data_IF_974217143626
#
_entry.id   IF_974217143626
#
_cell.length_a   1.000
_cell.length_b   1.000
_cell.length_c   1.000
_cell.angle_alpha   90.00
_cell.angle_beta   90.00
_cell.angle_gamma   90.00
#
_symmetry.space_group_name_H-M   'P 1'
#
loop_
_entity.id
_entity.type
_entity.pdbx_description
1 polymer ?
#
# COMPACT_ATOMS: atom_id res chain seq x y z
N UNK A 1 -53.97 -56.72 37.03
CA UNK A 1 -53.50 -55.04 37.47
C UNK A 1 -52.57 -54.85 36.09
N UNK A 2 -53.06 -53.52 35.60
CA UNK A 2 -52.70 -53.10 34.47
C UNK A 2 -51.54 -52.38 34.90
N UNK A 3 -50.44 -52.23 34.44
CA UNK A 3 -48.98 -51.37 34.36
C UNK A 3 -49.03 -50.59 33.29
N UNK A 4 -49.48 -49.71 32.79
CA UNK A 4 -49.36 -48.75 31.39
C UNK A 4 -47.49 -48.45 31.68
N UNK A 5 -46.73 -48.26 30.62
CA UNK A 5 -45.26 -48.10 30.89
C UNK A 5 -45.42 -46.60 30.20
N UNK A 6 -45.57 -45.23 30.87
CA UNK A 6 -45.30 -44.34 30.44
C UNK A 6 -43.70 -43.77 29.81
N UNK A 7 -43.66 -43.63 28.73
CA UNK A 7 -42.84 -43.28 27.89
C UNK A 7 -42.84 -41.25 28.52
N UNK A 8 -42.29 -40.99 29.54
CA UNK A 8 -42.03 -39.33 29.31
C UNK A 8 -40.94 -38.53 28.10
N UNK A 9 -41.43 -38.07 27.44
CA UNK A 9 -40.96 -37.54 26.58
C UNK A 9 -40.14 -36.12 27.33
N UNK A 10 -39.26 -36.30 27.60
CA UNK A 10 -38.68 -34.64 27.54
C UNK A 10 -38.70 -33.60 26.80
N UNK A 11 -39.30 -32.70 26.50
CA UNK A 11 -39.05 -31.91 25.70
C UNK A 11 -38.51 -30.65 26.18
N UNK A 12 -36.85 -30.84 25.79
CA UNK A 12 -35.87 -30.13 26.45
C UNK A 12 -36.58 -28.67 25.07
N UNK A 13 -37.41 -27.87 25.10
CA UNK A 13 -37.53 -26.75 24.93
C UNK A 13 -36.02 -25.71 24.75
N UNK A 14 -35.37 -26.09 23.39
CA UNK A 14 -33.98 -24.98 23.10
C UNK A 14 -34.57 -23.72 23.02
N UNK A 15 -34.37 -22.56 23.74
CA UNK A 15 -35.21 -21.58 23.86
C UNK A 15 -33.43 -20.69 23.46
N UNK A 16 -33.09 -20.36 21.78
CA UNK A 16 -32.38 -20.41 21.81
C UNK A 16 -32.38 -18.50 21.73
N UNK A 17 -31.81 -18.46 22.67
CA UNK A 17 -31.01 -16.75 22.77
C UNK A 17 -30.46 -16.29 21.77
N UNK A 18 -31.19 -15.72 21.15
CA UNK A 18 -30.51 -14.96 19.58
C UNK A 18 -30.14 -13.69 20.51
N UNK A 19 -28.99 -13.61 21.37
CA UNK A 19 -28.16 -12.06 20.93
C UNK A 19 -28.00 -11.77 19.54
N UNK A 20 -28.62 -10.55 19.34
CA UNK A 20 -28.43 -9.52 18.07
C UNK A 20 -27.51 -8.77 19.44
N UNK A 21 -26.22 -8.61 19.30
CA UNK A 21 -25.46 -8.07 19.54
C UNK A 21 -25.37 -6.56 18.84
N UNK A 22 -26.12 -5.75 18.83
CA UNK A 22 -26.19 -4.21 18.63
C UNK A 22 -25.07 -4.05 18.73
N UNK A 23 -23.54 -3.79 18.26
CA UNK A 23 -22.17 -3.29 18.16
C UNK A 23 -22.99 -1.55 18.36
N UNK A 24 -23.12 -1.26 19.47
CA UNK A 24 -22.50 0.18 19.92
C UNK A 24 -21.21 0.47 19.33
N UNK A 25 -20.72 1.17 18.39
CA UNK A 25 -19.95 1.34 17.93
C UNK A 25 -19.14 2.69 18.89
N UNK A 26 -18.38 1.87 19.72
CA UNK A 26 -17.73 2.82 21.08
C UNK A 26 -16.29 3.27 19.89
N UNK A 27 -16.67 4.71 19.68
CA UNK A 27 -16.55 5.59 19.34
C UNK A 27 -14.71 6.58 19.67
N UNK A 28 -14.35 5.42 20.09
CA UNK A 28 -12.69 5.56 20.30
C UNK A 28 -11.32 4.99 20.21
N UNK A 29 -12.01 4.21 19.06
CA UNK A 29 -10.57 3.69 17.81
C UNK A 29 -10.72 4.84 16.72
N UNK A 30 -10.12 5.93 17.06
CA UNK A 30 -9.06 7.11 16.75
C UNK A 30 -7.52 6.46 16.61
N UNK A 31 -7.69 5.39 16.38
CA UNK A 31 -6.24 4.86 15.73
C UNK A 31 -6.22 5.02 14.57
N UNK A 32 -4.91 5.79 14.55
CA UNK A 32 -4.49 6.02 12.83
C UNK A 32 -4.43 5.40 12.21
N UNK A 33 -5.16 5.10 10.94
CA UNK A 33 -4.92 3.80 10.12
C UNK A 33 -3.23 4.07 9.71
N UNK A 34 -2.71 2.96 9.99
CA UNK A 34 -1.49 3.53 9.38
C UNK A 34 -1.35 1.90 7.62
N UNK A 35 -1.04 2.99 6.87
CA UNK A 35 -0.66 2.63 5.59
C UNK A 35 0.00 1.45 5.57
N UNK A 36 1.14 0.74 6.35
CA UNK A 36 1.97 0.12 6.33
C UNK A 36 1.98 -1.38 7.65
N UNK A 37 0.90 -1.33 8.59
CA UNK A 37 0.33 -2.21 9.27
C UNK A 37 -0.70 -2.83 8.71
N UNK A 38 -0.85 -2.76 7.62
CA UNK A 38 -1.70 -3.81 6.63
C UNK A 38 -1.22 -4.79 5.96
N UNK A 39 -1.17 -5.87 5.57
CA UNK A 39 -1.07 -6.55 4.80
C UNK A 39 -1.06 -6.95 3.47
N UNK A 40 -2.61 -6.51 3.17
CA UNK A 40 -3.74 -6.66 2.03
C UNK A 40 -2.89 -5.29 0.91
N UNK A 41 -2.84 -5.95 -0.20
CA UNK A 41 -2.26 -5.32 -1.24
C UNK A 41 -3.27 -4.59 -1.47
N UNK A 42 -2.80 -3.26 -2.18
CA UNK A 42 -3.24 -2.27 -2.38
C UNK A 42 -3.82 -2.14 -3.74
N UNK A 43 -4.78 -1.91 -4.61
CA UNK A 43 -5.24 -1.77 -5.82
C UNK A 43 -5.08 0.15 -6.21
N UNK A 44 -4.23 0.26 -7.45
CA UNK A 44 -3.73 1.64 -7.99
C UNK A 44 -4.32 1.32 -9.54
N UNK A 45 -4.92 2.73 -9.47
CA UNK A 45 -4.63 3.09 -11.13
C UNK A 45 -3.87 4.43 -11.29
N UNK A 46 -2.64 4.40 -11.92
CA UNK A 46 -2.03 5.92 -11.90
C UNK A 46 -2.19 5.99 -13.65
N UNK A 47 -2.33 7.22 -13.72
CA UNK A 47 -2.47 7.83 -15.21
C UNK A 47 -1.25 9.28 -14.79
N UNK A 48 -0.62 8.83 -16.69
CA UNK A 48 0.46 9.75 -16.78
C UNK A 48 1.13 9.77 -17.91
N UNK A 49 1.77 11.14 -18.59
CA UNK A 49 2.92 10.71 -19.31
C UNK A 49 3.81 9.65 -18.94
N UNK A 50 3.49 8.45 -19.09
CA UNK A 50 4.96 7.78 -18.82
C UNK A 50 6.09 7.80 -20.08
N UNK A 51 5.97 8.15 -21.04
CA UNK A 51 6.48 8.59 -21.69
C UNK A 51 8.08 9.05 -21.44
N UNK A 52 7.00 10.77 -21.43
CA UNK A 52 7.95 11.77 -20.48
C UNK A 52 8.44 11.67 -19.16
N UNK A 53 7.85 10.82 -18.05
CA UNK A 53 8.56 9.97 -16.90
C UNK A 53 9.68 9.58 -17.24
N UNK A 54 9.69 8.50 -18.01
CA UNK A 54 11.06 7.77 -18.50
C UNK A 54 12.05 8.59 -19.25
N UNK A 55 11.83 9.42 -20.03
CA UNK A 55 12.48 10.47 -20.68
C UNK A 55 13.64 11.32 -19.97
N UNK A 56 12.43 12.02 -19.02
CA UNK A 56 12.79 13.20 -17.95
C UNK A 56 13.46 12.69 -16.68
N UNK A 57 13.56 11.76 -16.44
CA UNK A 57 13.97 10.65 -15.11
C UNK A 57 15.34 11.31 -13.98
N UNK A 58 16.23 12.04 -15.08
CA UNK A 58 17.15 13.09 -14.33
C UNK A 58 17.26 14.73 -13.79
N UNK A 59 15.75 14.99 -14.48
CA UNK A 59 15.21 16.50 -14.53
C UNK A 59 15.18 16.17 -13.35
N UNK A 60 14.71 15.47 -11.98
CA UNK A 60 14.61 15.98 -10.88
C UNK A 60 13.40 16.48 -11.00
N UNK A 61 12.50 16.62 -11.95
CA UNK A 61 11.45 17.64 -11.82
C UNK A 61 10.01 16.50 -11.15
N UNK A 62 8.42 17.41 -10.66
CA UNK A 62 7.68 16.39 -10.63
C UNK A 62 7.08 16.77 -11.78
N UNK A 63 6.44 15.88 -12.23
CA UNK A 63 5.16 16.31 -13.38
C UNK A 63 4.16 15.30 -12.55
N UNK A 64 2.64 16.14 -13.42
CA UNK A 64 1.53 15.42 -12.75
C UNK A 64 1.12 14.39 -12.81
N UNK A 65 0.44 13.78 -12.48
CA UNK A 65 -0.62 12.60 -12.55
C UNK A 65 -1.59 12.16 -11.81
N UNK A 66 -2.59 11.24 -12.40
CA UNK A 66 -4.02 11.09 -11.74
C UNK A 66 -3.96 9.73 -10.86
N UNK A 67 -4.23 9.75 -9.71
CA UNK A 67 -4.23 8.45 -8.88
C UNK A 67 -5.70 7.88 -8.64
N UNK A 68 -5.84 6.80 -8.60
CA UNK A 68 -7.63 6.10 -8.25
C UNK A 68 -7.21 4.94 -7.49
N UNK A 69 -7.99 5.22 -6.69
CA UNK A 69 -7.26 3.88 -5.11
C UNK A 69 -8.91 3.81 -4.44
N UNK A 70 -8.75 2.65 -4.12
CA UNK A 70 -9.84 2.59 -3.39
C UNK A 70 -9.33 2.52 -1.83
N UNK A 71 -10.67 3.09 -0.62
CA UNK A 71 -10.14 2.95 -0.11
C UNK A 71 -11.68 1.89 1.15
N UNK A 72 -11.23 1.11 1.83
CA UNK A 72 -11.82 0.24 2.82
C UNK A 72 -12.93 -0.97 1.62
N UNK A 73 -11.89 -1.17 0.48
CA UNK A 73 -12.76 -1.65 -0.75
C UNK A 73 -14.05 -1.41 -0.93
N UNK A 74 -14.46 0.13 -0.81
CA UNK A 74 -15.77 0.30 -0.57
C UNK A 74 -15.77 2.01 -1.84
N UNK A 75 -14.62 2.73 -1.28
CA UNK A 75 -14.75 3.87 -2.10
C UNK A 75 -13.70 4.36 -2.77
N UNK A 76 -14.14 4.69 -4.10
CA UNK A 76 -13.23 4.86 -5.03
C UNK A 76 -12.67 6.49 -4.74
N UNK A 77 -11.35 6.49 -4.93
CA UNK A 77 -10.87 8.18 -4.76
C UNK A 77 -10.39 8.54 -6.07
N UNK A 78 -10.47 9.73 -6.57
CA UNK A 78 -9.69 9.84 -8.06
C UNK A 78 -8.90 11.33 -7.62
N UNK A 79 -7.62 11.36 -7.58
CA UNK A 79 -6.90 12.11 -6.73
C UNK A 79 -5.61 12.85 -8.16
N UNK A 80 -5.49 14.29 -8.15
CA UNK A 80 -4.57 14.76 -8.47
C UNK A 80 -3.48 14.42 -7.97
N UNK A 81 -2.55 13.88 -8.11
CA UNK A 81 -0.81 14.09 -6.96
C UNK A 81 0.18 14.10 -8.42
N UNK A 82 1.27 14.16 -7.59
CA UNK A 82 2.61 14.56 -9.01
C UNK A 82 3.65 13.27 -8.72
N UNK A 83 4.44 12.70 -9.42
CA UNK A 83 5.56 11.80 -9.47
C UNK A 83 6.60 12.51 -10.08
N UNK A 84 7.74 12.04 -9.54
CA UNK A 84 8.97 12.28 -9.95
C UNK A 84 9.98 10.92 -9.98
N UNK A 85 10.68 10.61 -10.82
CA UNK A 85 11.86 9.79 -10.99
C UNK A 85 12.38 9.78 -9.29
N UNK A 86 13.02 8.76 -8.77
CA UNK A 86 13.77 8.58 -8.02
C UNK A 86 14.80 7.23 -7.80
N UNK A 87 15.45 6.94 -7.14
CA UNK A 87 16.76 6.52 -7.03
C UNK A 87 18.07 6.41 -7.22
N UNK A 88 19.06 6.05 -6.98
CA UNK A 88 20.73 6.35 -7.84
C UNK A 88 20.69 5.38 -8.73
N UNK A 89 20.42 4.40 -8.54
CA UNK A 89 21.46 3.21 -9.44
C UNK A 89 20.28 2.75 -10.71
N UNK A 90 19.03 2.44 -10.30
CA UNK A 90 18.05 2.42 -10.91
C UNK A 90 17.15 3.27 -11.61
N UNK A 91 17.68 4.47 -11.01
CA UNK A 91 17.36 5.91 -11.76
C UNK A 91 18.40 5.58 -13.24
N UNK A 92 19.65 5.08 -12.80
CA UNK A 92 20.42 5.14 -14.32
C UNK A 92 20.21 3.83 -15.45
N UNK A 93 20.00 2.81 -14.74
CA UNK A 93 20.28 1.50 -15.10
C UNK A 93 18.51 0.69 -15.65
N UNK A 94 17.69 1.26 -14.96
CA UNK A 94 16.12 1.00 -15.14
C UNK A 94 15.89 1.52 -16.40
N UNK A 95 15.02 1.02 -16.87
CA UNK A 95 14.20 2.02 -17.98
C UNK A 95 12.77 2.58 -17.79
N UNK A 96 12.02 1.63 -16.55
CA UNK A 96 10.53 2.21 -15.83
C UNK A 96 11.85 2.27 -14.31
N UNK A 97 11.75 3.90 -13.95
CA UNK A 97 13.08 4.13 -12.74
C UNK A 97 11.65 4.12 -11.43
N UNK A 98 12.09 4.07 -10.41
CA UNK A 98 10.69 3.84 -8.94
C UNK A 98 10.59 5.15 -8.92
N UNK A 99 9.02 5.45 -8.13
CA UNK A 99 8.31 6.61 -7.96
C UNK A 99 8.41 7.22 -7.17
N UNK A 100 8.45 8.70 -7.17
CA UNK A 100 8.30 9.37 -5.46
C UNK A 100 7.18 10.17 -5.49
N UNK A 101 5.75 9.24 -5.30
CA UNK A 101 4.47 9.93 -5.54
C UNK A 101 4.08 11.13 -4.06
N UNK A 102 3.62 11.95 -4.87
CA UNK A 102 3.65 13.03 -3.53
C UNK A 102 2.12 13.95 -3.44
N UNK A 103 0.98 13.59 -2.87
CA UNK A 103 0.29 13.98 -2.21
C UNK A 103 0.29 15.95 -2.07
N UNK A 104 -0.42 16.59 -2.47
CA UNK A 104 -1.03 17.67 -2.22
C UNK A 104 -1.71 17.40 -0.65
N UNK A 105 -1.11 18.60 0.17
CA UNK A 105 -1.44 18.43 1.51
C UNK A 105 -2.79 19.18 1.37
N UNK A 106 -4.06 19.69 0.41
CA UNK A 106 -5.10 20.38 0.84
C UNK A 106 -6.12 19.13 1.10
N UNK A 107 -6.13 18.39 0.57
CA UNK A 107 -7.54 17.30 1.20
C UNK A 107 -7.01 15.89 1.90
N UNK A 108 -7.37 16.14 3.08
CA UNK A 108 -7.47 14.90 4.10
C UNK A 108 -8.64 14.43 4.40
N UNK A 109 -9.11 13.57 3.47
CA UNK A 109 -9.66 12.35 3.83
C UNK A 109 -9.63 11.66 4.99
N UNK A 110 -9.82 11.61 6.21
CA UNK A 110 -8.90 11.20 7.21
C UNK A 110 -8.80 9.37 6.35
N UNK A 111 -7.67 9.06 6.27
CA UNK A 111 -7.71 7.66 5.63
C UNK A 111 -6.45 7.21 6.04
N UNK A 112 -5.65 5.54 5.73
CA UNK A 112 -4.39 5.25 5.72
C UNK A 112 -3.37 6.32 5.02
N UNK A 113 -3.67 7.13 4.15
CA UNK A 113 -2.65 8.15 3.41
C UNK A 113 -2.15 8.86 4.39
N UNK A 114 -2.90 9.76 5.26
CA UNK A 114 -3.21 11.04 5.63
C UNK A 114 -2.18 11.63 6.01
N UNK A 115 -1.52 10.80 7.05
CA UNK A 115 0.10 11.10 7.49
C UNK A 115 1.26 11.10 6.23
N UNK A 116 0.93 10.49 5.02
CA UNK A 116 2.11 10.00 4.12
C UNK A 116 1.84 11.36 2.37
N UNK A 117 2.61 12.51 3.25
CA UNK A 117 2.93 13.34 1.48
C UNK A 117 3.51 13.14 0.62
N UNK A 118 4.29 12.32 0.78
CA UNK A 118 5.51 11.48 -0.04
C UNK A 118 5.81 10.17 0.19
N UNK A 119 5.57 9.39 -0.75
CA UNK A 119 5.66 7.80 -0.74
C UNK A 119 6.51 7.45 -1.59
N UNK A 120 7.38 6.14 -1.39
CA UNK A 120 8.32 5.78 -2.20
C UNK A 120 7.72 4.34 -2.76
N UNK A 121 7.58 4.63 -4.51
CA UNK A 121 7.06 3.00 -4.79
C UNK A 121 8.15 2.66 -5.17
N UNK A 122 8.32 1.42 -5.30
CA UNK A 122 9.51 0.51 -5.82
C UNK A 122 8.68 0.14 -6.96
N UNK A 123 9.09 0.12 -8.39
CA UNK A 123 8.79 -0.58 -9.27
C UNK A 123 9.74 -1.50 -10.34
N UNK A 124 8.65 -2.20 -11.35
CA UNK A 124 9.75 -2.86 -12.00
C UNK A 124 10.69 -2.04 -12.97
N UNK A 125 11.63 -2.93 -12.74
CA UNK A 125 12.95 -2.19 -14.13
C UNK A 125 12.42 -2.17 -15.40
N UNK A 126 11.21 -2.95 -15.89
CA UNK A 126 11.44 -2.95 -17.50
C UNK A 126 10.54 -3.96 -17.45
N UNK A 127 9.57 -3.98 -18.72
CA UNK A 127 8.46 -4.94 -19.24
C UNK A 127 8.24 -6.12 -19.46
N UNK A 128 9.78 -7.05 -18.92
CA UNK A 128 10.11 -8.64 -19.39
C UNK A 128 9.44 -9.16 -18.10
N UNK A 129 9.06 -10.44 -18.19
CA UNK A 129 8.09 -10.49 -16.40
C UNK A 129 9.42 -11.20 -15.47
N UNK A 130 10.65 -11.34 -15.63
CA UNK A 130 11.03 -11.21 -14.80
C UNK A 130 11.78 -10.18 -14.01
N UNK A 131 11.11 -9.34 -14.40
CA UNK A 131 11.53 -8.00 -13.74
C UNK A 131 10.76 -8.01 -12.53
N UNK A 132 9.21 -8.39 -12.66
CA UNK A 132 8.18 -8.50 -11.79
C UNK A 132 8.52 -9.43 -10.63
N UNK A 133 9.27 -10.59 -11.27
CA UNK A 133 9.86 -11.52 -9.78
C UNK A 133 10.82 -11.12 -9.07
N UNK A 134 11.54 -9.93 -9.36
CA UNK A 134 12.52 -9.46 -8.84
C UNK A 134 12.07 -8.49 -7.96
N UNK A 135 11.15 -8.24 -8.41
CA UNK A 135 10.43 -6.94 -7.59
C UNK A 135 9.63 -7.61 -6.37
N UNK A 136 8.94 -8.38 -6.82
CA UNK A 136 8.53 -9.85 -5.61
C UNK A 136 9.47 -9.96 -4.19
N UNK A 137 10.55 -10.71 -5.15
CA UNK A 137 11.83 -11.29 -4.08
C UNK A 137 12.41 -10.29 -3.55
N UNK A 138 12.50 -8.75 -3.61
CA UNK A 138 12.96 -7.84 -2.89
C UNK A 138 11.96 -7.29 -2.26
N UNK A 139 10.56 -7.59 -2.29
CA UNK A 139 9.40 -7.03 -1.57
C UNK A 139 9.42 -8.42 -0.22
N UNK A 140 10.15 -9.82 -0.78
CA UNK A 140 9.95 -10.49 0.40
C UNK A 140 10.84 -10.67 1.29
N UNK A 141 12.20 -9.81 0.70
CA UNK A 141 13.23 -9.52 1.37
C UNK A 141 12.75 -8.70 2.51
N UNK A 142 12.27 -7.27 2.15
CA UNK A 142 11.93 -6.68 3.19
C UNK A 142 10.74 -7.57 4.35
N UNK A 143 10.04 -8.15 3.98
CA UNK A 143 8.72 -8.54 5.26
C UNK A 143 9.12 -9.92 5.67
N UNK A 144 10.34 -10.58 5.54
CA UNK A 144 11.04 -11.57 5.67
C UNK A 144 12.06 -10.78 7.16
N UNK A 145 12.68 -9.45 6.36
CA UNK A 145 13.55 -8.73 7.65
C UNK A 145 12.40 -8.19 8.76
N UNK A 146 11.21 -7.66 8.24
CA UNK A 146 10.61 -7.39 9.29
C UNK A 146 10.18 -8.43 10.24
N UNK A 147 10.17 -9.28 10.18
CA UNK A 147 9.95 -10.70 10.98
C UNK A 147 11.55 -10.30 12.27
N UNK A 148 12.19 -10.67 11.50
CA UNK A 148 13.42 -10.43 12.52
C UNK A 148 13.94 -9.13 13.36
N UNK A 149 13.47 -7.79 12.78
CA UNK A 149 13.79 -6.26 13.63
C UNK A 149 12.59 -5.54 13.40
N UNK A 150 12.38 -5.20 14.12
CA UNK A 150 12.02 -3.45 14.02
C UNK A 150 12.26 -2.65 13.64
N UNK A 151 13.55 -2.63 13.31
CA UNK A 151 14.42 -1.37 12.94
C UNK A 151 14.50 -2.01 11.36
N UNK A 152 13.55 -2.16 10.56
CA UNK A 152 13.61 -2.62 9.30
C UNK A 152 12.50 -1.98 8.14
N UNK A 153 12.46 -1.38 7.44
CA UNK A 153 11.85 -0.66 6.19
C UNK A 153 10.68 -1.36 6.48
N UNK A 154 9.21 -1.01 6.83
CA UNK A 154 8.03 -1.40 6.52
C UNK A 154 7.59 -1.48 4.94
N UNK A 155 6.75 -2.70 4.21
CA UNK A 155 6.33 -2.39 3.04
C UNK A 155 4.83 -2.73 2.11
N UNK A 156 4.23 -2.37 1.78
CA UNK A 156 3.00 -2.52 1.24
C UNK A 156 3.08 -2.63 -0.40
N UNK A 157 2.37 -4.42 -0.52
CA UNK A 157 2.45 -4.45 -1.97
C UNK A 157 1.60 -3.76 -2.63
N UNK A 158 1.21 -3.46 -4.15
CA UNK A 158 0.44 -2.77 -4.66
C UNK A 158 0.55 -3.75 -6.38
N UNK A 159 -0.84 -3.89 -6.17
CA UNK A 159 -1.22 -4.09 -7.50
C UNK A 159 -1.26 -2.69 -8.37
N UNK A 160 -0.60 -2.44 -9.26
CA UNK A 160 -0.90 -1.37 -10.09
C UNK A 160 -1.07 -1.56 -11.31
N UNK A 161 -2.17 -0.39 -12.06
CA UNK A 161 -2.44 -0.26 -13.21
C UNK A 161 -1.70 0.89 -13.60
N UNK A 162 -0.71 0.89 -14.82
CA UNK A 162 -0.11 2.13 -15.31
C UNK A 162 -1.34 2.51 -16.72
N UNK A 163 -1.44 3.52 -16.90
CA UNK A 163 -2.48 4.23 -18.16
C UNK A 163 -0.88 5.49 -18.42
N UNK A 164 -0.60 5.27 -19.69
CA UNK A 164 0.43 5.74 -20.70
C UNK A 164 -0.72 6.80 -21.44
N UNK A 165 -0.36 8.10 -20.88
CA UNK A 165 -0.90 8.77 -21.39
C UNK A 165 -0.23 9.83 -22.68
N UNK A 166 1.37 9.71 -23.03
CA UNK A 166 1.95 10.16 -23.57
C UNK A 166 2.15 9.26 -25.21
N UNK A 167 1.11 8.43 -25.03
CA UNK A 167 1.70 7.27 -26.42
C UNK A 167 -0.04 8.12 -27.18
N UNK A 168 0.02 8.01 -28.64
CA UNK A 168 -0.28 8.43 -29.57
C UNK A 168 -2.03 7.39 -29.21
N UNK A 169 -1.91 6.06 -29.00
CA UNK A 169 -2.76 4.96 -28.35
C UNK A 169 -2.56 4.76 -27.04
N UNK A 170 -3.43 4.73 -26.14
CA UNK A 170 -3.26 4.87 -24.54
C UNK A 170 -3.09 3.47 -24.41
N UNK A 171 -1.68 3.29 -23.82
CA UNK A 171 -1.22 1.80 -23.66
C UNK A 171 -1.51 1.96 -21.83
N UNK A 172 -1.83 0.65 -21.29
CA UNK A 172 -1.68 0.47 -19.99
C UNK A 172 -1.63 -1.20 -20.12
N UNK A 173 -0.95 -1.03 -18.57
CA UNK A 173 -0.55 -2.32 -17.98
C UNK A 173 -0.80 -2.78 -16.49
N UNK A 174 -0.85 -4.26 -16.27
CA UNK A 174 -1.01 -4.30 -14.74
C UNK A 174 0.24 -5.16 -13.95
N UNK A 175 1.00 -4.52 -13.18
CA UNK A 175 2.01 -5.29 -12.60
C UNK A 175 2.02 -5.06 -11.25
N UNK A 176 3.02 -5.62 -10.90
CA UNK A 176 3.59 -4.93 -9.10
C UNK A 176 4.04 -3.94 -8.66
N UNK A 177 3.79 -3.17 -8.09
CA UNK A 177 4.72 -2.29 -7.34
C UNK A 177 4.97 -2.31 -5.53
N UNK A 178 6.16 -1.54 -4.87
CA UNK A 178 5.53 -2.04 -3.64
C UNK A 178 5.56 -0.23 -2.88
N UNK A 179 5.04 0.36 -1.65
CA UNK A 179 5.19 1.42 -0.97
C UNK A 179 6.56 0.87 -0.19
N UNK A 180 7.60 1.55 0.13
CA UNK A 180 7.95 1.61 1.39
C UNK A 180 8.19 2.69 2.13
N UNK A 181 8.43 2.32 3.32
CA UNK A 181 8.66 3.61 4.65
C UNK A 181 9.79 4.47 4.16
N UNK A 182 9.28 5.89 5.08
CA UNK A 182 10.45 6.55 4.43
C UNK A 182 11.71 6.26 6.26
N UNK A 183 12.71 6.90 5.81
CA UNK A 183 13.70 6.41 6.42
C UNK A 183 13.61 7.70 7.77
N UNK A 184 12.87 8.84 7.73
CA UNK A 184 12.71 9.15 9.43
C UNK A 184 11.55 8.68 10.12
N UNK A 185 10.47 8.18 9.38
CA UNK A 185 9.83 7.39 9.75
C UNK A 185 10.14 6.00 10.35
N UNK A 186 10.90 4.99 10.03
CA UNK A 186 11.76 4.13 10.41
C UNK A 186 12.45 4.69 11.58
N UNK A 187 13.11 5.70 11.20
CA UNK A 187 14.04 5.92 12.33
C UNK A 187 13.29 6.30 14.01
N UNK A 188 11.82 7.25 13.33
CA UNK A 188 11.26 7.61 14.40
C UNK A 188 10.68 6.30 15.31
N UNK A 189 9.96 5.51 14.48
CA UNK A 189 8.99 4.26 15.00
C UNK A 189 10.48 3.43 15.81
N UNK A 190 11.75 3.36 15.56
CA UNK A 190 12.25 2.07 16.22
C UNK A 190 13.39 3.71 17.06
N UNK A 191 12.96 4.61 17.49
CA UNK A 191 13.60 5.71 18.58
C UNK A 191 15.00 5.86 17.92
N UNK A 192 15.34 5.75 17.28
CA UNK A 192 16.81 5.81 16.03
C UNK A 192 16.68 7.64 15.49
N UNK A 193 18.19 7.55 15.08
CA UNK A 193 18.22 9.13 14.40
C UNK A 193 18.66 8.81 12.98
N UNK A 194 18.79 9.67 12.17
CA UNK A 194 19.60 9.46 10.93
C UNK A 194 20.94 9.86 10.78
N UNK A 195 21.39 9.65 10.88
CA UNK A 195 23.24 10.05 10.96
C UNK A 195 23.43 10.81 9.46
N UNK A 196 24.05 11.93 9.29
CA UNK A 196 24.53 12.53 8.34
C UNK A 196 25.60 11.50 7.92
N UNK A 197 26.40 11.29 6.48
CA UNK A 197 27.49 10.58 6.29
C UNK A 197 28.20 11.53 6.31
N UNK A 198 29.08 12.62 7.14
CA UNK A 198 29.94 13.25 6.85
C UNK A 198 31.50 12.48 7.46
N UNK A 199 31.43 11.28 8.11
CA UNK A 199 32.64 10.43 8.56
C UNK A 199 32.31 8.68 8.62
N UNK A 200 32.57 8.37 7.46
CA UNK A 200 32.43 6.63 7.63
C UNK A 200 32.71 6.46 6.22
N UNK A 201 33.97 7.33 6.13
CA UNK A 201 34.96 6.68 5.02
C UNK A 201 36.32 5.01 5.41
#
# INVERSE_FOLDING_TARGET
>A
MKYILLFIIVSISIRSYSQTEEYVLNDTLSGEIDLFERDKPLHFTLMSDFKKFKKDKYKDEYQKAQLIYTINDSVEINKEVRIKARGEFRKKTCNFPPIRLNWRKTEIVKNEFSQFYKLKMVTHCSGAKYYEQYLLKEFLCYKFYNILSDRSFRVRLIEIKYIDTGKKKKNEFITWSFFIEDFGMMAERSNSHKLKNEKLG
#
